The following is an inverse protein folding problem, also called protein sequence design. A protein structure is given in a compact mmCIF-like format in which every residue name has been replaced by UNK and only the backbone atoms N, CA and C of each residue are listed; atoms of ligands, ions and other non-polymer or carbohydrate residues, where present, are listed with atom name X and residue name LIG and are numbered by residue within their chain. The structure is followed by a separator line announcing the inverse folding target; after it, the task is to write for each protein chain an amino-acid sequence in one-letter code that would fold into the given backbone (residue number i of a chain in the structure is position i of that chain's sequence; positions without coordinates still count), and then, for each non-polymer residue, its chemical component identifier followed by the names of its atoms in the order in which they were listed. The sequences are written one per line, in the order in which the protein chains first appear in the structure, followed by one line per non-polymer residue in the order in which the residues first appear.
data_IF_515343806607
#
_entry.id   IF_515343806607
#
_cell.length_a   1.000
_cell.length_b   1.000
_cell.length_c   1.000
_cell.angle_alpha   90.00
_cell.angle_beta   90.00
_cell.angle_gamma   90.00
#
_symmetry.space_group_name_H-M   'P 1'
#
loop_
_entity.id
_entity.type
_entity.pdbx_description
1 polymer ?
#
# COMPACT_ATOMS: atom_id res chain seq x y z
N UNK A 1 10.60 -23.00 29.63
CA UNK A 1 10.71 -21.98 29.54
C UNK A 1 9.49 -21.78 28.52
N UNK A 2 8.47 -21.40 28.70
CA UNK A 2 7.22 -21.46 27.53
C UNK A 2 7.03 -19.54 27.64
N UNK A 3 7.64 -19.48 26.45
CA UNK A 3 7.41 -18.08 25.48
C UNK A 3 5.70 -17.97 25.73
N UNK A 4 5.08 -17.60 26.30
CA UNK A 4 3.66 -16.86 26.67
C UNK A 4 3.53 -15.70 25.75
N UNK A 5 3.06 -16.02 24.84
CA UNK A 5 2.64 -14.95 23.29
C UNK A 5 1.52 -14.14 24.18
N UNK A 6 1.58 -12.99 24.18
CA UNK A 6 0.54 -12.26 24.92
C UNK A 6 -1.03 -12.19 23.89
N UNK A 7 -1.57 -11.87 24.45
CA UNK A 7 -2.97 -12.02 23.09
C UNK A 7 -2.59 -11.03 21.86
N UNK A 8 -2.48 -9.90 22.63
CA UNK A 8 -2.22 -8.76 21.53
C UNK A 8 -1.06 -9.00 20.79
N UNK A 9 0.07 -9.55 20.87
CA UNK A 9 0.69 -9.80 19.87
C UNK A 9 0.49 -11.15 18.95
N UNK A 10 -0.85 -12.21 19.72
CA UNK A 10 -1.37 -13.41 18.66
C UNK A 10 -2.25 -11.80 17.94
N UNK A 11 -2.94 -11.28 18.06
CA UNK A 11 -4.18 -10.88 17.20
C UNK A 11 -3.07 -9.73 16.30
N UNK A 12 -2.04 -9.45 16.57
CA UNK A 12 -1.50 -8.38 15.25
C UNK A 12 -0.53 -9.60 14.51
N UNK A 13 -0.15 -10.27 15.02
CA UNK A 13 0.54 -11.79 14.02
C UNK A 13 -0.16 -11.72 12.93
N UNK A 14 -1.56 -12.30 13.69
CA UNK A 14 -2.81 -12.90 12.67
C UNK A 14 -3.59 -12.00 11.89
N UNK A 15 -2.86 -10.35 12.30
CA UNK A 15 -3.80 -9.26 11.12
C UNK A 15 -2.63 -9.02 9.84
N UNK A 16 -1.68 -9.08 10.53
CA UNK A 16 -0.31 -9.04 9.76
C UNK A 16 -0.52 -10.59 8.80
N UNK A 17 -0.33 -11.48 9.72
CA UNK A 17 -0.88 -12.92 8.23
C UNK A 17 -2.25 -12.20 7.41
N UNK A 18 -3.06 -11.89 7.35
CA UNK A 18 -4.43 -11.60 6.61
C UNK A 18 -4.20 -10.46 6.00
N UNK A 19 -3.38 -9.83 6.20
CA UNK A 19 -3.03 -8.61 5.37
C UNK A 19 -2.20 -9.12 4.26
N UNK A 20 -1.41 -10.11 4.38
CA UNK A 20 -0.31 -10.60 3.53
C UNK A 20 -1.16 -11.43 2.43
N UNK A 21 -1.98 -12.37 3.13
CA UNK A 21 -3.33 -13.41 2.24
C UNK A 21 -3.67 -12.41 1.15
N UNK A 22 -4.46 -11.32 1.69
CA UNK A 22 -5.46 -10.56 1.22
C UNK A 22 -4.99 -9.93 0.03
N UNK A 23 -3.10 -9.30 0.01
CA UNK A 23 -2.55 -9.14 -0.89
C UNK A 23 -2.22 -10.29 -2.05
N UNK A 24 -1.99 -11.57 -1.82
CA UNK A 24 -1.69 -12.45 -2.84
C UNK A 24 -3.32 -13.14 -3.42
N UNK A 25 -3.95 -12.69 -3.00
CA UNK A 25 -5.59 -13.25 -2.99
C UNK A 25 -5.83 -12.15 -4.58
N UNK A 26 -5.93 -11.01 -3.75
CA UNK A 26 -6.03 -9.86 -5.04
C UNK A 26 -5.22 -9.80 -6.13
N UNK A 27 -4.18 -9.90 -5.92
CA UNK A 27 -2.94 -10.44 -7.11
C UNK A 27 -2.71 -11.32 -8.22
N UNK A 28 -3.41 -12.58 -7.50
CA UNK A 28 -3.76 -13.79 -8.30
C UNK A 28 -4.97 -13.68 -9.20
N UNK A 29 -5.82 -12.36 -9.30
CA UNK A 29 -6.89 -12.37 -10.20
C UNK A 29 -6.63 -11.95 -11.59
N UNK A 30 -7.44 -12.36 -12.09
CA UNK A 30 -6.42 -12.44 -13.53
C UNK A 30 -7.51 -10.94 -13.73
N UNK A 31 -7.04 -10.01 -14.88
CA UNK A 31 -7.24 -8.71 -15.43
C UNK A 31 -8.59 -8.93 -15.48
N UNK A 32 -9.45 -9.24 -16.25
CA UNK A 32 -11.15 -9.31 -16.18
C UNK A 32 -11.38 -9.27 -15.25
N UNK A 33 -11.07 -9.98 -14.01
CA UNK A 33 -11.75 -9.74 -12.61
C UNK A 33 -11.37 -8.21 -11.76
N UNK A 34 -10.44 -7.58 -11.85
CA UNK A 34 -9.46 -6.43 -11.23
C UNK A 34 -9.74 -5.09 -12.63
N UNK A 35 -10.53 -5.11 -13.52
CA UNK A 35 -11.02 -4.09 -14.14
C UNK A 35 -11.57 -3.29 -13.70
N UNK A 36 -11.75 -1.94 -13.57
CA UNK A 36 -12.66 -0.71 -13.08
C UNK A 36 -13.39 -0.53 -14.80
N UNK A 37 -12.70 -0.59 -15.89
CA UNK A 37 -13.16 0.41 -16.87
C UNK A 37 -14.66 0.01 -17.54
N UNK A 38 -15.27 -1.21 -16.98
CA UNK A 38 -16.79 -1.65 -17.07
C UNK A 38 -17.68 -0.87 -16.42
N UNK A 39 -17.13 -0.22 -14.95
CA UNK A 39 -17.81 0.26 -14.54
C UNK A 39 -18.28 1.97 -14.68
N UNK A 40 -16.48 2.25 -14.83
CA UNK A 40 -16.38 3.45 -15.53
C UNK A 40 -17.10 3.99 -16.57
N UNK A 41 -17.46 2.86 -17.51
CA UNK A 41 -18.07 3.03 -18.94
C UNK A 41 -19.85 3.28 -18.44
N UNK A 42 -20.14 2.65 -17.71
CA UNK A 42 -21.69 2.66 -16.53
C UNK A 42 -21.77 3.83 -16.25
N UNK A 43 -20.92 4.49 -15.26
CA UNK A 43 -21.01 5.97 -14.40
C UNK A 43 -20.58 7.22 -15.15
N UNK A 44 -19.88 7.37 -15.77
CA UNK A 44 -18.66 8.32 -16.38
C UNK A 44 -19.21 7.96 -17.90
N UNK A 45 -19.35 9.43 -18.52
CA UNK A 45 -19.72 9.52 -19.94
C UNK A 45 -17.77 9.95 -19.92
N UNK A 46 -17.40 9.36 -21.33
CA UNK A 46 -16.06 9.53 -21.99
C UNK A 46 -15.72 11.15 -21.98
N UNK A 47 -16.63 12.34 -22.36
CA UNK A 47 -15.90 13.41 -22.24
C UNK A 47 -15.87 13.95 -20.81
N UNK A 48 -16.86 13.65 -19.81
CA UNK A 48 -16.51 13.72 -18.29
C UNK A 48 -15.32 13.55 -17.98
N UNK A 49 -15.05 12.30 -18.70
CA UNK A 49 -13.15 11.57 -17.86
C UNK A 49 -12.32 12.33 -18.35
N UNK A 50 -12.43 12.76 -19.33
CA UNK A 50 -11.05 13.72 -20.23
C UNK A 50 -11.10 14.77 -19.18
N UNK A 51 -11.96 15.74 -19.19
CA UNK A 51 -12.31 16.95 -18.56
C UNK A 51 -11.38 16.66 -17.01
N UNK A 52 -11.90 15.69 -16.08
CA UNK A 52 -11.70 15.47 -14.93
C UNK A 52 -10.07 15.56 -14.84
N UNK A 53 -9.41 14.69 -15.78
CA UNK A 53 -8.31 14.29 -15.67
C UNK A 53 -7.44 15.24 -16.26
N UNK A 54 -5.89 15.33 -15.46
CA UNK A 54 -5.09 16.66 -15.70
C UNK A 54 -4.68 16.28 -17.12
N UNK A 55 -4.05 17.36 -17.97
CA UNK A 55 -3.77 17.34 -19.14
C UNK A 55 -2.53 16.91 -18.98
N UNK A 56 -1.65 15.63 -18.32
CA UNK A 56 -0.21 14.97 -17.83
C UNK A 56 -0.37 13.88 -18.61
N UNK A 57 0.59 13.79 -19.19
CA UNK A 57 1.05 12.09 -19.89
C UNK A 57 1.90 11.41 -18.89
N UNK A 58 1.44 9.92 -18.76
CA UNK A 58 2.12 9.03 -18.35
C UNK A 58 2.33 8.33 -18.65
N UNK A 59 3.93 7.95 -18.81
CA UNK A 59 4.86 6.85 -19.24
C UNK A 59 5.04 5.50 -18.13
N UNK A 60 4.42 4.76 -18.11
CA UNK A 60 4.78 3.77 -16.94
C UNK A 60 4.99 2.40 -17.85
N UNK A 61 5.52 1.42 -17.53
CA UNK A 61 5.79 0.27 -17.99
C UNK A 61 6.37 0.02 -19.75
N UNK A 62 6.55 1.20 -20.12
CA UNK A 62 6.63 1.29 -22.08
C UNK A 62 5.18 1.30 -22.37
N UNK A 63 4.35 1.51 -21.35
CA UNK A 63 2.86 2.12 -21.84
C UNK A 63 2.65 3.92 -21.65
N UNK A 64 1.79 3.93 -23.03
CA UNK A 64 1.27 5.55 -22.25
C UNK A 64 -0.18 5.67 -21.93
N UNK A 65 0.05 6.03 -20.63
CA UNK A 65 -1.53 6.83 -20.26
C UNK A 65 -2.08 7.90 -20.47
N UNK A 66 -2.54 8.61 -21.35
CA UNK A 66 -3.14 9.63 -21.75
C UNK A 66 -4.48 10.16 -21.72
N UNK A 67 -5.10 11.12 -21.40
CA UNK A 67 -6.15 11.45 -21.22
C UNK A 67 -7.36 11.51 -22.60
N UNK A 68 -6.68 11.97 -23.57
CA UNK A 68 -7.22 12.32 -24.76
C UNK A 68 -7.26 10.81 -25.52
N UNK A 69 -6.63 9.67 -24.85
CA UNK A 69 -6.45 8.72 -26.27
C UNK A 69 -7.76 7.45 -25.72
N UNK A 70 -7.26 7.36 -24.09
CA UNK A 70 -8.08 6.25 -23.01
C UNK A 70 -7.93 6.78 -21.80
N UNK A 71 -9.12 7.48 -21.54
CA UNK A 71 -9.16 8.45 -20.05
C UNK A 71 -9.53 7.40 -18.78
N UNK A 72 -10.13 6.23 -19.53
CA UNK A 72 -10.73 4.92 -18.51
C UNK A 72 -9.75 4.09 -17.89
N UNK A 73 -8.78 4.21 -19.30
CA UNK A 73 -7.17 3.46 -18.81
C UNK A 73 -6.17 4.47 -18.09
N UNK A 74 -6.46 5.39 -18.02
CA UNK A 74 -5.46 6.46 -16.89
C UNK A 74 -6.58 6.26 -15.30
N UNK A 75 -7.55 6.74 -15.89
CA UNK A 75 -8.03 6.48 -14.27
C UNK A 75 -7.87 5.09 -13.39
N UNK A 76 -7.99 4.01 -14.56
CA UNK A 76 -7.87 2.75 -13.74
C UNK A 76 -6.31 2.68 -13.41
N UNK A 77 -5.71 2.59 -14.43
CA UNK A 77 -3.82 3.39 -13.66
C UNK A 77 -4.03 3.65 -12.53
N UNK A 78 -4.25 5.13 -11.99
CA UNK A 78 -4.19 5.40 -11.47
C UNK A 78 -4.82 4.40 -9.89
N UNK A 79 -6.03 4.19 -10.17
CA UNK A 79 -6.84 4.13 -9.58
C UNK A 79 -5.84 2.61 -8.31
N UNK A 80 -5.30 1.70 -9.43
CA UNK A 80 -4.52 0.29 -8.96
C UNK A 80 -3.44 1.13 -8.32
N UNK A 81 -2.47 1.68 -9.05
CA UNK A 81 -0.93 2.13 -8.44
C UNK A 81 -1.61 2.82 -6.79
N UNK A 82 -2.76 3.92 -6.73
CA UNK A 82 -3.23 4.16 -5.58
C UNK A 82 -3.70 2.92 -4.50
N UNK A 83 -4.26 1.82 -4.80
CA UNK A 83 -4.34 0.43 -4.44
C UNK A 83 -3.37 0.09 -3.71
N UNK A 84 -2.49 -0.09 -4.80
CA UNK A 84 -0.77 -0.91 -4.41
C UNK A 84 -0.63 0.17 -3.58
N UNK A 85 -0.38 0.99 -3.27
CA UNK A 85 0.34 2.40 -2.50
C UNK A 85 0.03 2.27 -1.23
N UNK A 86 -1.73 2.22 -0.76
CA UNK A 86 -2.65 1.97 0.10
C UNK A 86 -2.10 0.72 0.65
N UNK A 87 -2.64 -0.90 0.49
CA UNK A 87 -2.66 -2.38 0.81
C UNK A 87 -0.94 -2.35 1.47
N UNK A 88 -0.08 -1.67 0.64
CA UNK A 88 1.39 -1.83 1.19
C UNK A 88 1.88 -0.85 2.29
N UNK A 89 1.26 0.38 2.22
CA UNK A 89 1.40 0.93 3.23
C UNK A 89 0.65 0.65 4.53
N UNK A 90 -0.71 0.09 4.18
CA UNK A 90 -1.28 -0.71 5.57
C UNK A 90 -0.36 -2.04 5.81
N UNK A 91 0.22 -2.97 5.28
CA UNK A 91 1.19 -3.55 5.62
C UNK A 91 2.23 -2.99 6.27
N UNK A 92 2.80 -2.14 6.04
CA UNK A 92 3.69 -1.54 6.60
C UNK A 92 3.73 -1.03 7.88
N UNK A 93 2.55 -0.49 8.20
CA UNK A 93 1.55 -0.02 9.58
C UNK A 93 1.70 -1.13 10.49
N UNK A 94 1.01 -2.34 9.67
CA UNK A 94 0.61 -3.58 10.45
C UNK A 94 1.88 -4.25 11.18
N UNK A 95 3.14 -4.19 10.19
CA UNK A 95 4.50 -5.24 10.64
C UNK A 95 4.87 -4.02 11.49
N UNK A 96 5.11 -2.49 11.44
CA UNK A 96 5.39 -1.64 12.47
C UNK A 96 4.44 -1.76 13.50
N UNK A 97 3.40 -2.19 13.72
CA UNK A 97 2.82 -2.38 14.83
C UNK A 97 3.37 -3.64 15.73
N UNK A 98 3.50 -5.02 14.90
CA UNK A 98 3.53 -6.13 15.39
C UNK A 98 5.53 -5.85 16.03
N UNK A 99 6.11 -5.30 15.19
CA UNK A 99 7.46 -4.94 15.66
C UNK A 99 8.16 -4.04 17.15
N UNK A 100 6.98 -3.03 16.79
CA UNK A 100 7.06 -2.49 18.41
C UNK A 100 6.41 -3.31 19.84
N UNK A 101 5.35 -3.94 19.40
CA UNK A 101 4.75 -5.10 20.78
C UNK A 101 6.09 -6.33 20.83
N UNK A 102 6.78 -6.49 20.13
CA UNK A 102 7.63 -7.10 20.34
C UNK A 102 8.91 -5.96 21.15
N UNK A 103 9.23 -5.01 21.18
CA UNK A 103 9.43 -3.63 21.37
C UNK A 103 10.89 -3.44 20.64
N UNK A 104 11.25 -3.72 19.90
CA UNK A 104 11.98 -3.06 18.90
C UNK A 104 11.86 -1.81 19.07
N UNK A 105 13.54 -0.81 18.57
CA UNK A 105 13.49 0.60 18.60
C UNK A 105 13.02 1.19 17.18
N UNK A 106 12.29 2.62 17.29
CA UNK A 106 12.16 3.08 16.11
C UNK A 106 12.53 2.73 14.53
N UNK A 107 14.05 3.44 15.02
CA UNK A 107 14.71 3.00 13.74
C UNK A 107 14.61 1.29 13.31
N UNK A 108 15.03 0.24 13.66
CA UNK A 108 14.97 -1.06 13.54
C UNK A 108 13.56 -1.59 12.96
N UNK A 109 12.11 -0.80 13.89
CA UNK A 109 10.97 -1.01 13.26
C UNK A 109 10.60 -0.16 11.90
N UNK A 110 11.45 0.51 11.28
CA UNK A 110 10.69 1.43 10.22
C UNK A 110 11.99 0.72 9.06
N UNK A 111 12.58 0.74 9.16
CA UNK A 111 13.64 -0.35 8.65
C UNK A 111 13.38 -2.06 8.39
N UNK A 112 12.79 -2.69 9.23
CA UNK A 112 12.38 -3.89 9.00
C UNK A 112 11.14 -3.87 8.34
N UNK A 113 10.11 -2.96 8.70
CA UNK A 113 8.82 -2.79 7.93
C UNK A 113 9.30 -2.46 6.39
N UNK A 114 9.83 -1.79 6.47
CA UNK A 114 10.18 -1.16 4.67
C UNK A 114 10.79 -2.53 4.08
N UNK A 115 11.67 -3.26 4.97
CA UNK A 115 12.17 -4.43 4.39
C UNK A 115 11.10 -5.71 4.25
N UNK A 116 10.41 -5.95 4.93
CA UNK A 116 9.10 -6.69 4.92
C UNK A 116 8.22 -6.24 3.90
N UNK A 117 7.98 -4.90 3.54
CA UNK A 117 7.35 -4.61 2.14
C UNK A 117 7.56 -5.01 0.88
N UNK A 118 9.07 -4.33 0.86
CA UNK A 118 9.69 -4.91 -0.55
C UNK A 118 9.64 -5.86 -0.73
N UNK A 119 9.94 -7.29 0.39
CA UNK A 119 10.05 -8.96 0.45
C UNK A 119 9.01 -9.01 -0.23
N UNK A 120 7.66 -8.39 0.53
CA UNK A 120 5.92 -9.14 -0.36
C UNK A 120 6.14 -8.33 -1.66
N UNK A 121 6.78 -7.16 -1.74
CA UNK A 121 5.74 -6.86 -2.77
C UNK A 121 7.02 -7.66 -4.19
N UNK A 122 8.12 -7.86 -3.80
CA UNK A 122 8.74 -8.75 -4.49
C UNK A 122 8.19 -9.73 -4.96
N UNK A 123 8.16 -10.67 -3.94
CA UNK A 123 6.70 -12.15 -3.98
C UNK A 123 5.71 -11.79 -4.53
N UNK A 124 5.35 -10.57 -4.63
CA UNK A 124 3.72 -10.23 -5.29
C UNK A 124 3.78 -10.62 -6.57
N UNK A 125 5.25 -9.55 -6.87
CA UNK A 125 5.44 -9.58 -8.70
C UNK A 125 6.02 -11.26 -9.30
N UNK A 126 6.29 -11.61 -8.19
CA UNK A 126 6.70 -13.06 -8.74
C UNK A 126 5.57 -13.35 -9.19
N UNK A 127 4.75 -13.79 -7.74
CA UNK A 127 3.21 -14.41 -8.23
C UNK A 127 2.46 -14.05 -9.49
N UNK A 128 2.63 -12.53 -10.09
CA UNK A 128 2.01 -12.44 -10.82
C UNK A 128 2.44 -12.66 -12.14
N UNK A 129 3.57 -12.93 -12.92
CA UNK A 129 3.71 -13.22 -13.26
C UNK A 129 3.31 -14.75 -14.45
N UNK A 130 2.77 -15.78 -12.95
CA UNK A 130 2.12 -16.98 -13.72
C UNK A 130 0.40 -16.22 -14.14
N UNK A 131 -0.02 -15.12 -14.37
CA UNK A 131 -0.89 -14.85 -14.29
C UNK A 131 -0.85 -14.46 -15.92
N UNK A 132 -0.89 -14.96 -17.29
CA UNK A 132 -1.15 -14.64 -18.23
C UNK A 132 -1.82 -13.25 -18.85
N UNK A 133 -1.18 -12.25 -19.26
CA UNK A 133 -1.22 -10.66 -19.31
C UNK A 133 -0.80 -9.53 -18.85
N UNK A 134 0.23 -10.34 -17.64
CA UNK A 134 1.28 -8.92 -16.94
C UNK A 134 2.45 -9.11 -16.90
N UNK A 135 3.17 -8.19 -17.33
CA UNK A 135 4.78 -8.08 -17.83
C UNK A 135 4.65 -7.87 -15.70
N UNK A 136 6.08 -8.42 -15.20
CA UNK A 136 6.11 -7.61 -13.33
C UNK A 136 7.42 -6.61 -13.87
N UNK A 137 6.97 -6.13 -12.94
CA UNK A 137 8.18 -4.59 -13.32
C UNK A 137 8.61 -3.93 -12.05
N UNK A 138 9.63 -3.84 -12.47
CA UNK A 138 10.59 -3.01 -10.68
C UNK A 138 9.39 -1.54 -10.10
N UNK A 139 8.91 -1.18 -11.34
CA UNK A 139 8.39 0.35 -10.77
C UNK A 139 7.09 0.09 -10.27
N UNK A 140 6.81 -1.35 -10.16
CA UNK A 140 5.71 -1.75 -9.22
C UNK A 140 6.17 -1.48 -7.55
N UNK A 141 6.90 -2.40 -7.41
CA UNK A 141 7.91 -2.68 -6.28
C UNK A 141 8.57 -1.27 -5.63
N UNK A 142 8.57 0.20 -6.83
CA UNK A 142 8.96 1.26 -5.91
C UNK A 142 7.81 1.77 -5.81
N UNK A 143 6.01 1.65 -6.12
CA UNK A 143 5.43 2.17 -5.99
C UNK A 143 5.19 1.33 -4.40
N UNK A 144 5.44 0.68 -4.52
CA UNK A 144 4.64 -0.40 -3.23
C UNK A 144 5.64 -0.16 -2.22
N UNK A 145 6.58 -0.12 -2.19
CA UNK A 145 7.56 0.79 -1.21
C UNK A 145 7.52 2.01 -0.74
N UNK A 146 6.95 3.11 -1.26
CA UNK A 146 6.80 4.46 -1.69
C UNK A 146 5.44 4.43 -0.43
N UNK A 147 4.34 3.49 -0.63
CA UNK A 147 3.21 3.79 -0.22
C UNK A 147 3.65 3.06 1.67
N UNK A 148 4.40 2.21 1.55
CA UNK A 148 5.18 1.97 2.90
C UNK A 148 5.80 2.90 3.64
N UNK A 149 6.73 3.15 2.69
CA UNK A 149 7.24 4.64 3.28
C UNK A 149 6.70 5.57 3.98
N UNK A 150 5.32 5.99 3.07
CA UNK A 150 4.51 7.11 3.36
C UNK A 150 3.78 6.68 4.91
N UNK A 151 3.19 5.72 4.71
CA UNK A 151 2.38 5.20 5.60
C UNK A 151 3.58 5.12 7.41
N UNK A 152 4.90 4.98 6.85
CA UNK A 152 5.32 5.06 8.12
C UNK A 152 5.73 6.16 8.51
N UNK A 153 6.06 7.18 7.42
CA UNK A 153 5.87 8.50 7.89
C UNK A 153 5.10 9.09 8.59
N UNK A 154 3.73 9.04 7.86
CA UNK A 154 3.04 9.01 9.18
C UNK A 154 2.55 8.63 10.44
N UNK A 155 2.87 7.27 10.46
CA UNK A 155 2.77 6.47 11.82
C UNK A 155 3.44 6.79 12.52
N UNK A 156 4.51 7.23 12.26
CA UNK A 156 5.92 7.53 13.40
C UNK A 156 5.80 9.32 13.82
N UNK A 157 5.36 10.30 12.71
CA UNK A 157 5.07 11.50 13.17
C UNK A 157 3.80 12.00 13.37
N UNK A 158 2.46 11.09 13.55
CA UNK A 158 1.46 11.38 14.30
C UNK A 158 1.90 10.65 16.16
N UNK A 159 2.32 9.77 15.73
CA UNK A 159 3.18 9.29 17.34
C UNK A 159 4.13 10.04 18.13
N UNK A 160 4.88 10.96 17.31
CA UNK A 160 5.50 12.19 17.87
C UNK A 160 4.80 13.30 18.12
N UNK A 161 4.06 13.51 17.69
CA UNK A 161 3.40 14.96 17.35
C UNK A 161 2.33 14.28 19.08
N UNK A 162 1.88 12.94 19.26
CA UNK A 162 0.77 12.89 19.99
C UNK A 162 1.55 12.78 21.28
N UNK A 163 2.91 12.24 21.36
CA UNK A 163 3.61 12.22 22.82
C UNK A 163 4.06 13.80 22.72
N UNK A 164 3.90 14.41 22.37
CA UNK A 164 4.52 16.17 22.28
C UNK A 164 3.41 17.16 23.60
N UNK A 165 2.16 16.90 22.58
CA UNK A 165 0.82 17.42 23.42
C UNK A 165 0.62 17.01 24.47
N UNK A 166 0.69 15.85 24.77
CA UNK A 166 0.12 14.74 25.83
C UNK A 166 1.34 15.33 26.85
N UNK A 167 2.76 15.72 26.80
CA UNK A 167 3.62 16.48 27.82
C UNK A 167 3.17 17.81 27.91
N UNK A 168 2.74 18.51 27.22
CA UNK A 168 2.65 19.49 27.29
C UNK A 168 1.50 20.12 28.22
N UNK A 169 0.14 19.04 28.29
CA UNK A 169 -0.92 19.11 29.03
C UNK A 169 -0.69 18.54 30.28
N UNK A 170 0.45 17.42 30.89
CA UNK A 170 1.17 17.33 32.28
C UNK A 170 1.95 18.39 32.73
N UNK A 171 2.58 19.02 32.27
CA UNK A 171 2.87 20.44 32.50
C UNK A 171 2.44 21.47 33.28
N UNK A 172 1.26 21.73 32.13
CA UNK A 172 0.39 23.04 32.22
C UNK A 172 -0.81 22.66 33.81
N UNK A 173 -0.88 21.95 35.05
CA UNK A 173 -1.39 21.35 36.05
C UNK A 173 -0.70 21.34 37.16
N UNK A 174 0.23 21.88 37.23
CA UNK A 174 1.43 21.99 38.35
C UNK A 174 1.74 23.69 38.73
#
# INVERSE_FOLDING_TARGET
MTYKISWRRLVALVLLCCVVVVIFKLSSQPYSKQTIQPLLNRTLSYETAERLLPGVDIHYDGKEYRRDINPYGMIEFAFRKGAHLFVYGVLAAVTALVLRLFRLRPLSTAALSLAVVGLVAILDEWNQRYSAARTPTYQDVLVDLTGGAISLAVCFGAATLYRQWRRSRTTGRR
#
